data_IF_463210051715
#
_entry.id   IF_463210051715
#
_cell.length_a   1.000
_cell.length_b   1.000
_cell.length_c   1.000
_cell.angle_alpha   90.00
_cell.angle_beta   90.00
_cell.angle_gamma   90.00
#
_symmetry.space_group_name_H-M   'P 1'
#
loop_
_entity.id
_entity.type
_entity.pdbx_description
1 polymer ?
#
# COMPACT_ATOMS: atom_id res chain seq x y z
N UNK A 1 5.86 2.89 -2.37
CA UNK A 1 5.33 3.23 -3.73
C UNK A 1 4.47 2.15 -4.00
N UNK A 2 3.54 2.68 -4.94
CA UNK A 2 2.49 1.72 -5.13
C UNK A 2 2.20 1.75 -6.56
N UNK A 3 1.85 0.73 -7.67
CA UNK A 3 1.16 0.63 -9.00
C UNK A 3 -0.01 -0.08 -8.83
N UNK A 4 -0.74 0.88 -9.39
CA UNK A 4 -2.45 0.47 -9.42
C UNK A 4 -2.95 0.34 -11.23
N UNK A 5 -3.60 -0.96 -11.34
CA UNK A 5 -3.71 -1.06 -12.85
C UNK A 5 -4.89 -1.40 -12.44
N UNK A 6 -6.20 -0.99 -13.48
CA UNK A 6 -7.66 -1.07 -14.07
C UNK A 6 -7.85 -1.89 -14.87
N UNK A 7 -8.76 -3.31 -15.21
CA UNK A 7 -9.21 -3.61 -16.68
C UNK A 7 -11.10 -3.16 -16.19
N UNK A 8 -11.59 -2.85 -16.99
CA UNK A 8 -12.71 -2.56 -17.12
C UNK A 8 -13.50 -3.49 -18.40
N UNK A 9 -14.27 -4.31 -17.90
CA UNK A 9 -15.12 -4.74 -19.01
C UNK A 9 -16.73 -4.40 -18.93
N UNK A 10 -17.58 -5.07 -19.55
CA UNK A 10 -19.02 -4.71 -19.66
C UNK A 10 -19.55 -5.34 -18.22
N UNK A 11 -19.01 -6.65 -17.72
CA UNK A 11 -19.47 -7.49 -17.04
C UNK A 11 -18.50 -7.21 -15.50
N UNK A 12 -17.19 -6.63 -15.17
CA UNK A 12 -16.58 -7.05 -14.66
C UNK A 12 -15.56 -6.01 -14.30
N UNK A 13 -15.42 -5.71 -12.99
CA UNK A 13 -13.95 -4.49 -12.89
C UNK A 13 -12.55 -5.31 -12.24
N UNK A 14 -11.81 -5.33 -12.48
CA UNK A 14 -10.51 -5.91 -11.97
C UNK A 14 -9.50 -4.81 -12.01
N UNK A 15 -8.99 -5.03 -10.75
CA UNK A 15 -7.76 -4.21 -10.16
C UNK A 15 -6.45 -5.23 -9.57
N UNK A 16 -5.50 -4.64 -10.32
CA UNK A 16 -3.98 -5.14 -9.84
C UNK A 16 -3.37 -4.07 -9.00
N UNK A 17 -3.32 -4.63 -7.78
CA UNK A 17 -2.07 -3.54 -6.85
C UNK A 17 -1.02 -4.19 -6.27
N UNK A 18 0.22 -3.64 -7.07
CA UNK A 18 1.49 -4.03 -6.49
C UNK A 18 2.43 -2.80 -5.40
N UNK A 19 2.85 -3.04 -4.46
CA UNK A 19 3.45 -2.02 -3.71
C UNK A 19 4.70 -2.91 -3.13
N UNK A 20 5.54 -1.77 -3.61
CA UNK A 20 7.10 -1.96 -3.36
C UNK A 20 7.32 -0.95 -2.17
N UNK A 21 7.95 -1.05 -1.02
CA UNK A 21 8.06 -0.20 0.47
C UNK A 21 9.13 -0.82 1.05
N UNK A 22 9.51 0.07 2.48
CA UNK A 22 10.34 -0.30 3.72
C UNK A 22 9.79 -0.27 4.64
N UNK A 23 10.19 -0.89 5.75
CA UNK A 23 9.52 -0.20 6.93
C UNK A 23 11.56 -0.16 7.88
N UNK A 24 11.27 0.52 9.34
CA UNK A 24 12.43 0.64 10.27
C UNK A 24 12.50 1.62 9.67
N UNK A 25 14.04 2.19 9.98
CA UNK A 25 14.62 3.44 9.57
C UNK A 25 14.83 3.65 8.42
N UNK A 26 14.58 3.11 7.41
CA UNK A 26 14.44 3.30 5.62
C UNK A 26 13.14 4.16 5.24
N UNK A 27 12.49 3.63 6.56
CA UNK A 27 11.17 4.41 6.22
C UNK A 27 10.93 5.97 6.35
N UNK A 28 12.38 6.43 7.12
CA UNK A 28 12.25 8.28 7.10
C UNK A 28 11.49 8.87 8.70
N UNK A 29 10.62 7.79 9.66
CA UNK A 29 9.53 8.20 10.17
C UNK A 29 9.54 8.99 11.59
N UNK A 30 10.87 8.58 11.92
CA UNK A 30 12.13 8.96 12.85
C UNK A 30 12.00 10.36 12.59
N UNK A 31 12.86 10.93 11.49
CA UNK A 31 12.62 12.41 10.90
C UNK A 31 11.53 12.77 10.50
N UNK A 32 10.93 12.53 9.77
CA UNK A 32 9.21 12.99 10.00
C UNK A 32 8.38 13.10 11.42
N UNK A 33 8.39 12.35 12.06
CA UNK A 33 7.79 12.89 13.61
C UNK A 33 8.43 14.11 13.88
N UNK A 34 9.80 13.97 14.35
CA UNK A 34 10.94 15.04 14.34
C UNK A 34 11.01 16.27 13.91
N UNK A 35 10.41 16.42 12.85
CA UNK A 35 9.95 17.47 12.31
C UNK A 35 9.07 17.94 12.36
N UNK A 36 7.70 17.23 12.50
CA UNK A 36 6.17 17.93 12.71
C UNK A 36 6.47 18.33 14.34
N UNK A 37 7.49 17.41 15.14
CA UNK A 37 7.02 18.12 16.83
C UNK A 37 8.27 19.12 16.60
N UNK A 38 8.66 19.61 15.84
CA UNK A 38 9.83 21.17 16.18
C UNK A 38 8.83 22.09 15.13
N UNK A 39 8.00 21.69 14.37
CA UNK A 39 7.08 22.84 13.72
C UNK A 39 5.83 23.35 14.70
N UNK A 40 5.22 22.44 15.86
CA UNK A 40 4.63 22.96 16.80
C UNK A 40 5.00 22.77 18.12
N UNK A 41 6.23 23.07 18.16
CA UNK A 41 6.92 23.21 19.44
C UNK A 41 6.62 22.18 20.89
N UNK A 42 7.02 20.61 20.31
CA UNK A 42 6.36 19.93 20.99
C UNK A 42 8.02 19.27 21.91
N UNK A 43 8.04 18.77 22.86
CA UNK A 43 8.74 18.18 23.30
C UNK A 43 9.48 16.63 22.37
N UNK A 44 11.13 16.52 22.68
CA UNK A 44 11.77 15.26 21.34
C UNK A 44 11.32 14.13 21.18
N UNK A 45 10.90 13.58 20.86
CA UNK A 45 10.23 11.93 19.97
C UNK A 45 11.01 10.97 20.51
N UNK A 46 10.89 10.57 21.61
CA UNK A 46 11.75 9.13 22.64
C UNK A 46 11.23 8.01 21.97
N UNK A 47 12.05 7.10 21.95
CA UNK A 47 12.19 5.50 21.63
C UNK A 47 12.35 5.27 20.64
N UNK A 48 13.05 5.56 20.18
CA UNK A 48 13.43 5.25 18.17
C UNK A 48 14.67 4.63 18.32
N UNK A 49 15.20 4.69 19.25
CA UNK A 49 16.61 3.22 19.38
C UNK A 49 16.24 1.80 19.63
N UNK A 50 14.43 1.50 19.88
CA UNK A 50 14.26 0.45 19.72
C UNK A 50 13.13 0.33 18.76
N UNK A 51 13.16 0.89 17.84
CA UNK A 51 12.36 1.03 16.23
C UNK A 51 12.51 -0.12 16.01
N UNK A 52 11.69 -1.38 15.20
CA UNK A 52 11.91 -2.21 14.18
C UNK A 52 13.14 -2.32 12.90
N UNK A 53 13.71 -3.13 13.11
CA UNK A 53 14.78 -3.26 11.92
C UNK A 53 14.38 -2.89 10.35
N UNK A 54 15.37 -2.90 9.34
CA UNK A 54 14.97 -2.42 7.95
C UNK A 54 14.34 -3.71 7.23
N UNK A 55 12.75 -3.53 7.14
CA UNK A 55 12.59 -4.73 6.04
C UNK A 55 12.14 -4.04 4.44
N UNK A 56 12.32 -4.60 3.75
CA UNK A 56 11.97 -4.61 2.57
C UNK A 56 10.46 -5.30 2.03
N UNK A 57 9.56 -4.44 2.11
CA UNK A 57 7.78 -4.77 2.12
C UNK A 57 7.35 -5.07 0.46
N UNK A 58 6.82 -6.11 -0.21
CA UNK A 58 6.44 -6.29 -1.21
C UNK A 58 5.07 -6.99 -1.21
N UNK A 59 4.01 -6.10 -1.68
CA UNK A 59 2.01 -6.42 -1.76
C UNK A 59 2.03 -6.23 -3.07
N UNK A 60 1.20 -7.63 -2.86
CA UNK A 60 0.64 -7.88 -4.29
C UNK A 60 -1.03 -8.27 -3.80
N UNK A 61 -1.80 -7.47 -4.50
CA UNK A 61 -3.20 -7.19 -4.94
C UNK A 61 -4.10 -7.36 -5.71
N UNK A 62 -5.00 -8.59 -5.84
CA UNK A 62 -5.60 -8.38 -7.14
C UNK A 62 -7.23 -8.69 -6.50
N UNK A 63 -7.82 -7.49 -6.98
CA UNK A 63 -9.57 -7.74 -6.64
C UNK A 63 -10.62 -8.16 -7.64
N UNK A 64 -11.79 -8.29 -7.72
CA UNK A 64 -12.57 -8.26 -8.69
C UNK A 64 -13.70 -8.00 -8.23
N UNK A 65 -14.29 -7.22 -9.12
CA UNK A 65 -15.76 -6.86 -9.21
C UNK A 65 -16.64 -6.76 -10.14
N UNK A 66 -17.81 -8.07 -10.06
CA UNK A 66 -18.86 -7.98 -10.80
C UNK A 66 -19.75 -7.10 -11.01
N UNK A 67 -20.24 -6.59 -12.77
CA UNK A 67 -21.14 -5.95 -12.16
C UNK A 67 -22.58 -6.28 -12.84
N UNK A 68 -23.69 -6.59 -11.90
CA UNK A 68 -24.63 -7.08 -11.99
C UNK A 68 -25.93 -6.54 -12.71
N UNK A 69 -26.04 -5.36 -12.83
CA UNK A 69 -26.71 -4.36 -13.57
C UNK A 69 -26.25 -3.34 -14.29
N UNK A 70 -26.47 -3.19 -15.58
CA UNK A 70 -26.38 -1.95 -16.71
C UNK A 70 -27.84 -1.03 -17.06
N UNK A 71 -28.31 -0.59 -16.96
CA UNK A 71 -29.14 0.06 -18.23
C UNK A 71 -28.81 1.30 -18.07
N UNK A 72 -29.48 1.90 -19.39
CA UNK A 72 -29.84 3.82 -19.85
C UNK A 72 -30.45 3.77 -19.02
N UNK A 73 -30.03 4.97 -18.57
CA UNK A 73 -31.41 5.77 -17.80
C UNK A 73 -31.62 6.80 -18.43
N UNK A 74 -31.02 7.67 -19.68
CA UNK A 74 -31.41 8.60 -20.66
C UNK A 74 -30.46 8.00 -21.89
N UNK A 75 -30.61 8.90 -22.59
CA UNK A 75 -29.69 9.10 -24.24
C UNK A 75 -28.22 9.05 -23.97
N UNK A 76 -27.92 9.54 -22.74
CA UNK A 76 -26.55 10.23 -22.75
C UNK A 76 -25.98 9.51 -21.09
N UNK A 77 -26.84 8.93 -20.28
CA UNK A 77 -26.52 8.60 -18.44
C UNK A 77 -26.65 7.21 -18.72
N UNK A 78 -26.19 6.10 -18.80
CA UNK A 78 -26.02 4.84 -18.05
C UNK A 78 -25.97 4.76 -15.96
N UNK A 79 -26.85 3.82 -15.56
CA UNK A 79 -26.77 3.57 -14.39
C UNK A 79 -25.86 1.76 -14.38
N UNK A 80 -25.00 1.68 -13.43
CA UNK A 80 -24.38 0.61 -13.26
C UNK A 80 -25.18 0.11 -11.44
N UNK A 81 -25.13 -0.90 -11.20
CA UNK A 81 -25.17 -1.58 -10.07
C UNK A 81 -23.84 -2.83 -9.97
N UNK A 82 -23.02 -2.34 -9.19
CA UNK A 82 -22.35 -3.36 -8.67
C UNK A 82 -22.14 -3.79 -7.35
N UNK A 83 -21.96 -5.25 -6.76
CA UNK A 83 -22.12 -5.99 -5.75
C UNK A 83 -20.13 -5.89 -5.31
N UNK A 84 -19.74 -5.46 -4.21
CA UNK A 84 -18.50 -6.22 -3.81
C UNK A 84 -18.67 -7.38 -3.13
N UNK A 85 -18.57 -8.21 -3.38
CA UNK A 85 -18.11 -9.38 -1.92
C UNK A 85 -16.99 -9.63 -1.90
N UNK A 86 -15.86 -9.79 -0.98
CA UNK A 86 -15.32 -9.87 -0.26
C UNK A 86 -14.36 -11.26 -0.66
N UNK A 87 -15.29 -11.95 -1.35
CA UNK A 87 -15.49 -13.62 -1.98
C UNK A 87 -13.72 -13.70 -2.91
N UNK A 88 -13.38 -12.35 -3.76
CA UNK A 88 -12.76 -12.32 -4.86
C UNK A 88 -11.55 -11.15 -4.57
N UNK A 89 -11.25 -11.07 -3.59
CA UNK A 89 -10.01 -10.29 -3.03
C UNK A 89 -8.66 -11.45 -3.01
N UNK A 90 -7.91 -11.52 -3.17
CA UNK A 90 -6.52 -11.90 -2.68
C UNK A 90 -5.03 -10.92 -2.87
N UNK A 91 -4.78 -10.74 -1.91
CA UNK A 91 -3.96 -9.83 -1.21
C UNK A 91 -2.67 -11.69 -0.54
N UNK A 92 -1.40 -10.60 -1.21
CA UNK A 92 -0.11 -11.63 -1.07
C UNK A 92 1.30 -10.72 -0.31
N UNK A 93 1.36 -10.43 0.62
CA UNK A 93 2.66 -10.15 1.38
C UNK A 93 3.58 -10.75 1.37
N UNK A 94 5.07 -9.89 0.66
CA UNK A 94 5.97 -10.57 1.33
C UNK A 94 7.31 -9.34 1.85
N UNK A 95 7.32 -10.29 3.19
CA UNK A 95 8.40 -9.32 3.87
C UNK A 95 9.71 -9.94 4.01
N UNK A 96 11.08 -9.45 3.15
CA UNK A 96 12.56 -9.45 3.67
C UNK A 96 12.88 -8.55 4.77
N UNK A 97 13.68 -9.21 5.81
CA UNK A 97 14.40 -8.51 6.47
C UNK A 97 16.28 -8.53 5.27
N UNK A 98 16.04 -7.38 6.01
CA UNK A 98 17.11 -7.03 4.44
C UNK A 98 18.44 -6.69 6.22
N UNK A 99 19.48 -8.27 5.88
CA UNK A 99 20.59 -7.53 6.82
C UNK A 99 21.04 -6.26 5.75
N UNK A 100 20.90 -5.32 5.92
CA UNK A 100 22.27 -4.23 4.97
C UNK A 100 23.09 -3.66 6.27
N UNK A 101 23.57 -4.88 6.74
CA UNK A 101 24.86 -4.87 7.24
C UNK A 101 26.03 -4.03 6.41
N UNK A 102 26.69 -3.03 6.17
CA UNK A 102 27.31 -2.42 5.24
C UNK A 102 28.90 -3.60 4.78
N UNK A 103 28.79 -3.18 3.40
CA UNK A 103 30.62 -3.48 3.19
C UNK A 103 31.07 -3.08 4.39
N UNK A 104 32.01 -3.98 5.35
CA UNK A 104 32.90 -3.64 6.21
C UNK A 104 33.55 -4.90 6.46
N UNK A 105 34.60 -4.84 6.15
CA UNK A 105 35.54 -6.24 6.39
C UNK A 105 35.85 -6.14 8.16
N UNK A 106 35.56 -7.81 8.56
CA UNK A 106 35.36 -8.17 9.91
C UNK A 106 37.71 -7.93 9.83
N UNK A 107 37.98 -6.89 10.87
CA UNK A 107 39.24 -6.99 11.38
C UNK A 107 38.73 -6.88 13.04
#
# INVERSE_FOLDING_TARGET
MSLLLYSIASTEINSYSLMLGTTGPNSYAEEGQKFVHSIIKSDDPQGWDNQIENQVVLNFTYNRNDKWYESALSGTTNHESVLRLALWQVTFEVRLQAALSGVGVQV
#
